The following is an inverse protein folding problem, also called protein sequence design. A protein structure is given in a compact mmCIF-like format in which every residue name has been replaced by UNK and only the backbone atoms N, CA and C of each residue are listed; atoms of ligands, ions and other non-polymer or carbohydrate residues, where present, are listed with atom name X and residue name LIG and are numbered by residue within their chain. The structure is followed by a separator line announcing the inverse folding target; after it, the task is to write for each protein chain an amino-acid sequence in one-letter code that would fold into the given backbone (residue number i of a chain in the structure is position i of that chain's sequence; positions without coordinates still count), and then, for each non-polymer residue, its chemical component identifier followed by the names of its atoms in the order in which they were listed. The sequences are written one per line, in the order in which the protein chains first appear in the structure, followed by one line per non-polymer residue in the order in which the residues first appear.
data_IF_673646846623
#
_entry.id   IF_673646846623
#
_cell.length_a   1.000
_cell.length_b   1.000
_cell.length_c   1.000
_cell.angle_alpha   90.00
_cell.angle_beta   90.00
_cell.angle_gamma   90.00
#
_symmetry.space_group_name_H-M   'P 1'
#
loop_
_entity.id
_entity.type
_entity.pdbx_description
1 polymer ?
#
# COMPACT_ATOMS: atom_id res chain seq x y z
N UNK A 1 -7.18 -2.15 -9.99
CA UNK A 1 -7.06 -3.45 -9.14
C UNK A 1 -7.97 -3.40 -8.10
N UNK A 2 -8.50 -4.62 -7.17
CA UNK A 2 -8.75 -4.88 -5.86
C UNK A 2 -7.76 -5.01 -4.90
N UNK A 3 -7.89 -4.29 -4.15
CA UNK A 3 -6.83 -3.97 -2.38
C UNK A 3 -8.03 -4.25 -1.40
N UNK A 4 -6.86 -5.30 -0.80
CA UNK A 4 -7.23 -5.33 0.97
C UNK A 4 -5.96 -5.43 1.82
N UNK A 5 -5.85 -4.92 2.89
CA UNK A 5 -5.20 -4.70 3.72
C UNK A 5 -5.59 -5.91 4.99
N UNK A 6 -4.15 -6.52 4.98
CA UNK A 6 -4.25 -7.49 6.23
C UNK A 6 -3.39 -6.81 7.48
N UNK A 7 -4.07 -6.31 8.59
CA UNK A 7 -3.28 -5.45 9.41
C UNK A 7 -3.17 -5.86 10.64
N UNK A 8 -2.29 -6.34 10.90
CA UNK A 8 -2.15 -6.84 12.74
C UNK A 8 -2.04 -5.53 13.89
N UNK A 9 -2.51 -5.84 14.53
CA UNK A 9 -1.97 -4.19 15.39
C UNK A 9 -2.38 -4.62 16.88
N UNK A 10 -1.45 -3.72 17.81
CA UNK A 10 -1.74 -4.32 19.45
C UNK A 10 -2.86 -3.16 19.79
N UNK A 11 -3.61 -3.88 20.85
CA UNK A 11 -5.06 -2.74 21.23
C UNK A 11 -4.31 -2.87 22.56
N UNK A 12 -5.11 -1.36 22.73
CA UNK A 12 -4.94 -0.73 24.42
C UNK A 12 -4.66 -1.84 25.58
N UNK A 13 -5.51 -3.09 24.96
CA UNK A 13 -5.30 -4.08 26.43
C UNK A 13 -4.12 -4.85 26.13
N UNK A 14 -3.21 -4.27 25.38
CA UNK A 14 -1.95 -4.70 25.05
C UNK A 14 -2.07 -6.54 24.28
N UNK A 15 -3.44 -6.67 23.70
CA UNK A 15 -3.85 -7.94 22.73
C UNK A 15 -3.70 -7.30 21.70
N UNK A 16 -3.35 -8.50 20.91
CA UNK A 16 -3.01 -8.67 19.17
C UNK A 16 -4.48 -8.84 18.65
N UNK A 17 -4.45 -7.80 17.81
CA UNK A 17 -5.82 -8.37 16.46
C UNK A 17 -5.44 -8.08 15.12
N UNK A 18 -6.24 -8.99 15.03
CA UNK A 18 -5.83 -8.84 13.04
C UNK A 18 -7.30 -8.71 12.71
N UNK A 19 -7.05 -7.68 11.67
CA UNK A 19 -8.57 -6.90 10.66
C UNK A 19 -7.77 -6.90 9.13
N UNK A 20 -8.99 -7.04 8.75
CA UNK A 20 -9.40 -6.98 6.72
C UNK A 20 -9.75 -5.63 6.52
N UNK A 21 -9.25 -5.01 5.83
CA UNK A 21 -9.80 -3.63 5.24
C UNK A 21 -9.36 -3.98 3.86
N UNK A 22 -10.83 -3.63 2.87
CA UNK A 22 -10.83 -3.81 1.94
C UNK A 22 -11.16 -2.21 1.35
N UNK A 23 -10.45 -1.75 0.43
CA UNK A 23 -10.52 -0.73 -0.26
C UNK A 23 -11.97 -0.55 -1.11
N UNK A 24 -12.53 0.21 -0.81
CA UNK A 24 -14.19 0.75 -1.35
C UNK A 24 -13.69 1.70 -2.17
N UNK A 25 -14.12 1.54 -3.72
CA UNK A 25 -13.44 2.88 -4.72
C UNK A 25 -14.87 3.73 -4.38
N UNK A 26 -15.68 3.55 -3.75
CA UNK A 26 -16.89 4.46 -4.15
C UNK A 26 -16.68 5.68 -2.57
N UNK A 27 -16.12 5.00 -1.82
CA UNK A 27 -15.34 5.55 -0.68
C UNK A 27 -13.70 6.17 -0.35
N UNK A 28 -13.21 5.85 -1.19
CA UNK A 28 -11.69 6.44 -1.70
C UNK A 28 -11.74 7.57 -2.47
N UNK A 29 -10.72 8.82 -2.43
CA UNK A 29 -10.06 9.71 -3.15
C UNK A 29 -8.51 9.02 -3.35
N UNK A 30 -8.39 9.09 -4.33
CA UNK A 30 -6.78 9.19 -5.22
C UNK A 30 -6.08 10.59 -5.63
N UNK A 31 -5.01 10.16 -5.56
CA UNK A 31 -3.98 11.30 -5.95
C UNK A 31 -2.48 10.63 -6.08
N UNK A 32 -1.78 11.86 -6.45
CA UNK A 32 -0.74 11.06 -6.46
C UNK A 32 0.50 12.31 -6.82
N UNK A 33 1.84 11.59 -6.73
CA UNK A 33 3.09 12.24 -7.68
C UNK A 33 3.34 11.89 -8.98
N UNK A 34 4.23 11.82 -9.74
CA UNK A 34 5.14 11.60 -10.89
C UNK A 34 6.16 12.53 -10.84
N UNK A 35 7.42 11.54 -10.81
CA UNK A 35 8.72 12.06 -11.28
C UNK A 35 9.20 10.77 -12.48
N UNK A 36 10.71 11.34 -12.69
CA UNK A 36 11.42 10.44 -13.92
C UNK A 36 11.39 9.20 -12.74
N UNK A 37 11.94 8.94 -11.96
CA UNK A 37 12.06 7.87 -10.76
C UNK A 37 11.17 7.01 -10.07
N UNK A 38 10.84 7.76 -9.50
CA UNK A 38 9.83 7.71 -8.34
C UNK A 38 7.99 7.72 -9.14
N UNK A 39 7.15 6.96 -8.60
CA UNK A 39 5.87 7.54 -8.92
C UNK A 39 5.39 6.91 -7.80
N UNK A 40 3.91 7.62 -6.82
CA UNK A 40 3.08 7.66 -5.78
C UNK A 40 2.04 7.88 -6.48
N UNK A 41 1.34 6.63 -6.01
CA UNK A 41 -0.33 6.41 -6.15
C UNK A 41 -0.72 6.77 -4.40
N UNK A 42 -1.69 7.42 -3.81
CA UNK A 42 -2.39 7.92 -2.72
C UNK A 42 -3.87 7.24 -2.81
N UNK A 43 -3.90 6.63 -1.97
CA UNK A 43 -5.79 6.33 -1.82
C UNK A 43 -6.01 6.70 -0.31
N UNK A 44 -7.19 7.66 0.09
CA UNK A 44 -7.27 8.19 1.07
C UNK A 44 -8.80 8.20 1.52
N UNK A 45 -9.27 7.51 2.51
CA UNK A 45 -10.71 7.42 3.04
C UNK A 45 -10.57 8.09 4.43
N UNK A 46 -12.28 8.27 5.24
CA UNK A 46 -11.89 8.91 6.00
C UNK A 46 -10.44 8.90 7.41
N UNK A 47 -10.55 7.21 7.38
CA UNK A 47 -9.60 6.47 8.79
C UNK A 47 -8.36 6.56 7.97
N UNK A 48 -8.18 6.62 6.79
CA UNK A 48 -6.97 5.67 5.84
C UNK A 48 -6.58 6.42 5.15
N UNK A 49 -5.10 6.27 5.08
CA UNK A 49 -4.41 6.71 4.08
C UNK A 49 -3.54 5.72 3.55
N UNK A 50 -3.35 5.16 1.90
CA UNK A 50 -2.50 4.29 1.33
C UNK A 50 -1.76 4.35 0.78
N UNK A 51 -0.10 4.45 0.21
CA UNK A 51 0.72 5.35 -0.47
C UNK A 51 1.35 3.90 -1.09
N UNK A 52 1.29 3.97 -2.61
CA UNK A 52 1.85 2.46 -2.86
C UNK A 52 2.84 3.52 -3.97
N UNK A 53 3.69 3.15 -3.72
CA UNK A 53 5.30 4.21 -4.38
C UNK A 53 6.07 3.17 -5.51
N UNK A 54 6.16 3.12 -6.93
CA UNK A 54 6.71 2.31 -7.54
C UNK A 54 8.02 3.25 -8.02
N UNK A 55 9.07 2.44 -8.01
CA UNK A 55 10.89 2.76 -8.55
C UNK A 55 10.36 2.66 -10.37
N UNK A 56 11.30 3.10 -10.94
CA UNK A 56 11.63 2.70 -12.13
C UNK A 56 13.64 1.91 -12.03
N UNK A 57 13.72 0.84 -12.44
CA UNK A 57 15.10 0.79 -12.87
C UNK A 57 15.58 1.09 -13.87
N UNK A 58 16.52 2.04 -14.20
CA UNK A 58 16.91 2.38 -15.32
C UNK A 58 17.65 1.61 -16.25
N UNK A 59 18.73 0.89 -15.48
CA UNK A 59 19.51 -0.09 -16.14
C UNK A 59 18.53 -1.31 -16.63
N UNK A 60 17.56 -2.05 -16.44
CA UNK A 60 16.70 -3.06 -16.99
C UNK A 60 15.15 -2.53 -17.72
N UNK A 61 14.93 -1.07 -17.59
CA UNK A 61 13.73 -0.56 -17.73
C UNK A 61 12.62 -0.98 -17.04
N UNK A 62 12.83 -1.79 -16.20
CA UNK A 62 11.67 -1.99 -15.80
C UNK A 62 10.94 -1.20 -14.00
N UNK A 63 9.59 -1.40 -14.08
CA UNK A 63 9.11 -0.39 -12.88
C UNK A 63 8.50 -1.62 -12.06
N UNK A 64 8.62 -1.02 -10.82
CA UNK A 64 7.86 -2.37 -9.61
C UNK A 64 7.33 -1.58 -8.62
N UNK A 65 6.69 -1.92 -7.80
CA UNK A 65 6.22 -1.55 -6.47
C UNK A 65 7.52 -1.96 -5.31
N UNK A 66 7.68 -0.30 -5.38
CA UNK A 66 9.02 -0.09 -4.47
C UNK A 66 8.83 0.19 -3.22
N UNK A 67 7.54 0.86 -2.49
CA UNK A 67 7.46 0.97 -1.47
C UNK A 67 5.78 1.14 -1.02
N UNK A 68 5.12 0.27 0.23
CA UNK A 68 4.04 0.59 0.73
C UNK A 68 4.13 1.75 2.06
N UNK A 69 3.49 2.40 2.30
CA UNK A 69 3.27 3.03 3.31
C UNK A 69 1.58 3.49 3.41
N UNK A 70 1.17 2.51 4.48
CA UNK A 70 0.17 2.46 5.49
C UNK A 70 -0.34 3.36 6.29
N UNK A 71 -1.00 4.38 6.45
CA UNK A 71 -1.18 4.94 7.90
C UNK A 71 -2.80 4.93 7.74
N UNK A 72 -3.15 4.10 9.41
CA UNK A 72 -4.46 3.62 9.52
C UNK A 72 -4.82 3.97 11.25
N UNK A 73 -6.06 4.60 11.43
CA UNK A 73 -6.50 4.99 12.81
C UNK A 73 -7.65 3.74 13.25
N UNK A 74 -7.16 2.53 13.87
CA UNK A 74 -8.04 1.87 14.22
C UNK A 74 -9.20 2.40 14.96
N UNK A 75 -10.69 1.83 14.99
CA UNK A 75 -11.09 2.44 16.19
C UNK A 75 -11.31 2.19 17.13
N UNK A 76 -10.47 0.90 17.70
CA UNK A 76 -10.12 0.10 18.99
C UNK A 76 -8.83 0.39 19.32
N UNK A 77 -8.01 1.50 18.33
CA UNK A 77 -6.09 1.39 19.21
C UNK A 77 -5.99 1.94 20.80
N UNK A 78 -5.09 2.28 20.68
CA UNK A 78 -4.40 2.30 22.52
C UNK A 78 -3.68 3.88 21.39
N UNK A 79 -3.08 3.44 20.37
CA UNK A 79 -1.99 4.19 19.81
C UNK A 79 -2.54 5.25 18.59
N UNK A 80 -2.03 6.43 18.35
CA UNK A 80 -2.45 7.19 17.28
C UNK A 80 -2.05 6.80 16.12
N UNK A 81 -2.69 6.98 15.17
CA UNK A 81 -2.58 6.08 13.63
C UNK A 81 -0.95 5.09 13.41
N UNK A 82 -1.64 4.27 13.41
CA UNK A 82 -0.57 3.12 12.73
C UNK A 82 0.49 3.12 11.52
N UNK A 83 1.20 3.38 11.31
CA UNK A 83 2.38 4.22 10.04
C UNK A 83 3.25 2.42 10.09
N UNK A 84 2.78 1.70 8.69
CA UNK A 84 3.98 0.92 7.75
C UNK A 84 4.80 1.34 7.00
N UNK A 85 6.13 1.24 6.46
CA UNK A 85 6.44 1.69 5.94
C UNK A 85 7.50 0.77 5.18
N UNK A 86 8.12 0.36 4.26
CA UNK A 86 8.53 -1.01 4.24
C UNK A 86 10.03 -0.68 3.08
N UNK A 87 11.23 -1.63 3.19
CA UNK A 87 12.09 -1.13 2.31
C UNK A 87 12.13 -2.03 1.14
N UNK A 88 12.68 -1.82 0.13
CA UNK A 88 12.42 -2.20 -0.96
C UNK A 88 11.66 -3.30 -1.66
N UNK A 89 10.35 -3.08 -2.12
CA UNK A 89 9.75 -4.67 -2.71
C UNK A 89 9.95 -4.47 -3.45
N UNK A 90 9.43 -5.62 -4.44
CA UNK A 90 9.80 -6.03 -5.74
C UNK A 90 8.36 -7.14 -6.21
N UNK A 91 7.22 -6.20 -6.46
CA UNK A 91 5.96 -6.73 -6.10
C UNK A 91 5.53 -5.87 -7.94
N UNK A 92 4.36 -6.65 -8.20
CA UNK A 92 4.02 -5.73 -9.65
C UNK A 92 4.84 -5.25 -10.59
N UNK A 93 6.01 -6.14 -11.25
CA UNK A 93 6.86 -5.69 -11.36
C UNK A 93 6.50 -6.04 -13.01
N UNK A 94 6.73 -4.93 -14.13
CA UNK A 94 6.84 -4.90 -15.61
C UNK A 94 7.57 -4.15 -16.14
N UNK A 95 7.99 -4.80 -17.79
CA UNK A 95 8.76 -3.63 -18.45
C UNK A 95 8.18 -2.23 -18.74
N UNK A 96 9.11 -0.70 -18.49
CA UNK A 96 8.85 -0.08 -19.25
C UNK A 96 8.03 0.31 -20.66
N UNK A 97 6.84 1.24 -20.43
CA UNK A 97 6.08 0.86 -21.69
C UNK A 97 5.11 -0.57 -21.44
N UNK A 98 5.12 -1.63 -21.22
CA UNK A 98 4.12 -2.32 -20.74
C UNK A 98 2.99 -2.00 -19.59
N UNK A 99 2.15 -2.67 -19.63
CA UNK A 99 1.34 -2.95 -18.48
C UNK A 99 1.63 -4.00 -17.08
N UNK A 100 1.33 -4.08 -16.41
CA UNK A 100 1.07 -5.44 -15.03
C UNK A 100 -0.04 -5.63 -15.06
N UNK A 101 -0.65 -7.14 -15.65
CA UNK A 101 -1.69 -7.27 -15.76
C UNK A 101 -1.59 -9.14 -13.97
N UNK A 102 -2.57 -8.83 -13.08
CA UNK A 102 -2.28 -10.45 -12.91
C UNK A 102 -3.61 -10.14 -11.91
N UNK A 103 -4.67 -11.60 -12.23
CA UNK A 103 -5.89 -11.98 -12.02
C UNK A 103 -5.82 -12.71 -10.96
N UNK A 104 -5.05 -13.34 -10.55
CA UNK A 104 -4.60 -14.10 -8.75
C UNK A 104 -4.31 -13.44 -7.74
N UNK A 105 -4.67 -14.04 -6.75
CA UNK A 105 -4.37 -12.62 -5.64
C UNK A 105 -2.87 -12.97 -5.45
N UNK A 106 -2.16 -11.91 -5.18
CA UNK A 106 -0.57 -11.38 -5.24
C UNK A 106 -0.82 -10.77 -3.43
N UNK A 107 -0.03 -11.37 -2.36
CA UNK A 107 0.20 -11.36 -1.45
C UNK A 107 1.34 -10.56 -0.79
N UNK A 108 1.59 -9.28 -0.53
CA UNK A 108 2.88 -8.47 -0.23
C UNK A 108 2.76 -7.96 1.21
N UNK A 109 3.43 -8.52 1.92
CA UNK A 109 4.11 -8.80 3.36
C UNK A 109 4.52 -7.54 3.67
N UNK A 110 4.21 -6.30 4.45
CA UNK A 110 4.18 -4.68 4.95
C UNK A 110 4.78 -4.92 6.28
N UNK A 111 5.55 -4.84 7.23
CA UNK A 111 5.81 -4.90 8.53
C UNK A 111 6.29 -3.59 8.54
#
# INVERSE_FOLDING_TARGET
MGLQLNVTCRTRDNTTVTREFSINPNKTTFGGSCTAQLVALELRSRNQLLALQFAINASCSRVFLHRVQQTLTPPDAGDPAFKAAHRPLSALQAAAGNSYEGNAEERVQVT
#
